data_IF_822524863610
#
_entry.id   IF_822524863610
#
_cell.length_a   1.000
_cell.length_b   1.000
_cell.length_c   1.000
_cell.angle_alpha   90.00
_cell.angle_beta   90.00
_cell.angle_gamma   90.00
#
_symmetry.space_group_name_H-M   'P 1'
#
loop_
_entity.id
_entity.type
_entity.pdbx_description
1 polymer ?
#
# COMPACT_ATOMS: atom_id res chain seq x y z
N UNK A 1 -7.90 -1.41 -3.92
CA UNK A 1 -8.38 -1.17 -2.34
C UNK A 1 -7.84 -0.29 -1.42
N UNK A 2 -8.96 0.06 -0.34
CA UNK A 2 -9.13 1.27 -0.26
C UNK A 2 -7.62 1.60 0.59
N UNK A 3 -6.95 1.10 0.92
CA UNK A 3 -5.32 1.07 1.60
C UNK A 3 -4.28 2.04 -0.13
N UNK A 4 -4.63 1.37 -0.91
CA UNK A 4 -3.56 2.13 -1.90
C UNK A 4 -4.20 2.84 -2.46
N UNK A 5 -5.35 3.24 -2.77
CA UNK A 5 -6.16 4.56 -3.05
C UNK A 5 -6.03 5.77 -2.03
N UNK A 6 -5.71 5.19 -0.59
CA UNK A 6 -5.84 6.51 0.30
C UNK A 6 -4.09 6.95 -0.05
N UNK A 7 -3.51 6.05 0.09
CA UNK A 7 -1.47 6.19 -0.66
C UNK A 7 -1.48 6.82 -1.69
N UNK A 8 -2.20 6.44 -2.88
CA UNK A 8 -2.04 7.21 -3.68
C UNK A 8 -2.59 8.80 -3.89
N UNK A 9 -3.78 8.61 -3.16
CA UNK A 9 -4.26 10.13 -3.27
C UNK A 9 -3.57 11.09 -2.19
N UNK A 10 -2.51 10.70 -0.93
CA UNK A 10 -1.36 11.43 -0.23
C UNK A 10 -0.28 11.35 -1.23
N UNK A 11 -0.19 10.83 -2.12
CA UNK A 11 1.24 10.78 -3.00
C UNK A 11 0.68 12.14 -4.38
N UNK A 12 -0.81 12.07 -4.60
CA UNK A 12 -1.41 12.85 -5.84
C UNK A 12 -1.03 14.27 -4.78
N UNK A 13 -0.95 14.40 -4.09
CA UNK A 13 -1.19 15.50 -2.81
C UNK A 13 0.18 16.27 -2.33
N UNK A 14 1.22 15.25 -2.96
CA UNK A 14 2.71 15.21 -2.61
C UNK A 14 3.82 14.88 -2.02
N UNK A 15 2.82 14.03 -0.75
CA UNK A 15 3.78 13.04 -0.16
C UNK A 15 4.71 12.47 -0.92
N UNK A 16 5.65 12.56 -0.45
CA UNK A 16 7.01 11.62 -0.76
C UNK A 16 7.62 10.87 -0.23
N UNK A 17 7.27 10.76 1.50
CA UNK A 17 8.21 10.34 2.08
C UNK A 17 7.73 8.76 2.29
N UNK A 18 8.46 7.99 1.65
CA UNK A 18 8.02 6.41 1.74
C UNK A 18 7.50 5.66 2.97
N UNK A 19 7.87 6.43 4.50
CA UNK A 19 7.80 5.33 5.46
C UNK A 19 6.66 6.31 6.16
N UNK A 20 5.85 7.75 5.38
CA UNK A 20 5.24 8.11 6.03
C UNK A 20 3.81 7.32 4.56
N UNK A 21 3.92 6.95 3.45
CA UNK A 21 2.96 6.57 2.89
C UNK A 21 2.50 4.68 3.08
N UNK A 22 3.87 4.30 3.63
CA UNK A 22 3.87 3.41 4.09
C UNK A 22 2.68 3.05 5.15
N UNK A 23 3.33 4.46 6.17
CA UNK A 23 2.28 4.20 7.16
C UNK A 23 1.20 4.32 7.37
N UNK A 24 0.60 5.04 6.23
CA UNK A 24 -0.98 5.20 5.36
C UNK A 24 -1.42 3.94 5.46
N UNK A 25 -0.77 2.73 4.90
CA UNK A 25 -0.98 1.68 3.97
C UNK A 25 -1.84 0.72 5.36
N UNK A 26 -0.43 0.88 6.19
CA UNK A 26 -0.90 0.10 7.33
C UNK A 26 -1.53 0.36 8.51
N UNK A 27 -1.94 1.75 8.34
CA UNK A 27 -3.16 2.51 9.56
C UNK A 27 -4.84 1.78 8.69
N UNK A 28 -4.78 2.11 7.47
CA UNK A 28 -5.86 1.51 7.00
C UNK A 28 -6.61 0.05 7.17
N UNK A 29 -5.05 -0.89 6.70
CA UNK A 29 -5.62 -2.60 6.94
C UNK A 29 -5.67 -2.72 8.13
N UNK A 30 -5.28 -1.94 9.62
CA UNK A 30 -5.14 -2.40 10.45
C UNK A 30 -6.30 -1.81 11.24
N UNK A 31 -7.39 -0.76 10.61
CA UNK A 31 -9.20 -0.31 10.93
C UNK A 31 -9.62 -1.53 10.81
N UNK A 32 -9.74 -2.31 9.80
CA UNK A 32 -10.03 -3.25 9.55
C UNK A 32 -10.09 -4.85 10.36
N UNK A 33 -10.90 -4.97 11.57
CA UNK A 33 -10.28 -5.66 12.69
C UNK A 33 -10.32 -7.44 11.94
N UNK A 34 -10.72 -7.69 11.25
CA UNK A 34 -10.84 -9.31 9.92
C UNK A 34 -9.57 -9.29 9.84
N UNK A 35 -8.79 -8.51 9.61
CA UNK A 35 -7.43 -8.20 8.40
C UNK A 35 -6.30 -8.93 9.21
N UNK A 36 -5.85 -9.64 8.88
CA UNK A 36 -3.99 -9.75 9.24
C UNK A 36 -2.96 -9.22 8.22
N UNK A 37 -2.26 -8.36 8.38
CA UNK A 37 -0.98 -7.55 7.46
C UNK A 37 -0.12 -8.93 7.15
N UNK A 38 0.14 -9.48 6.22
CA UNK A 38 1.18 -10.25 5.65
C UNK A 38 2.64 -9.08 5.68
N UNK A 39 2.16 -8.57 4.94
CA UNK A 39 3.04 -7.04 4.70
C UNK A 39 2.52 -5.90 4.15
N UNK A 40 3.15 -4.80 4.36
CA UNK A 40 2.47 -3.70 3.75
C UNK A 40 3.77 -2.72 2.90
N UNK A 41 4.33 -2.68 1.76
CA UNK A 41 5.90 -1.75 1.35
C UNK A 41 5.43 -1.27 0.47
N UNK A 42 6.49 0.12 0.59
CA UNK A 42 7.23 0.86 -0.85
C UNK A 42 8.33 0.04 -1.49
N UNK A 43 8.01 0.03 -2.32
CA UNK A 43 9.31 -0.90 -3.41
C UNK A 43 9.63 -0.06 -5.02
N UNK A 44 11.23 -0.01 -4.92
CA UNK A 44 10.96 0.21 -6.18
C UNK A 44 10.47 -0.75 -7.82
N UNK A 45 9.79 -0.73 -8.95
CA UNK A 45 9.13 -1.45 -9.67
C UNK A 45 10.21 -2.33 -10.49
N UNK A 46 11.02 -1.56 -10.75
CA UNK A 46 12.08 -2.15 -11.48
C UNK A 46 13.30 -3.25 -10.77
N UNK A 47 12.82 -3.32 -9.62
CA UNK A 47 14.30 -3.98 -8.44
C UNK A 47 13.81 -4.56 -7.16
N UNK A 48 12.70 -4.60 -7.19
CA UNK A 48 12.09 -4.53 -5.95
C UNK A 48 12.47 -4.25 -4.36
N UNK A 49 13.43 -3.39 -4.34
CA UNK A 49 13.96 -2.91 -3.37
C UNK A 49 13.67 -1.85 -2.86
N UNK A 50 14.00 -1.78 -1.27
CA UNK A 50 13.01 -0.04 -0.32
C UNK A 50 14.18 0.98 -0.84
N UNK A 51 14.03 2.46 -0.62
CA UNK A 51 12.34 2.53 -0.42
C UNK A 51 12.28 2.53 -2.30
N UNK A 52 10.73 2.87 -2.77
CA UNK A 52 10.45 3.18 -4.04
C UNK A 52 8.97 3.50 -4.36
N UNK A 53 7.96 3.49 -5.43
CA UNK A 53 7.07 4.22 -5.74
C UNK A 53 5.68 2.92 -5.44
N UNK A 54 6.12 2.03 -5.91
CA UNK A 54 5.43 0.34 -5.64
C UNK A 54 4.61 0.19 -4.61
N UNK A 55 3.49 0.95 -4.37
CA UNK A 55 2.78 -0.16 -2.91
C UNK A 55 2.72 -1.69 -2.93
N UNK A 56 2.94 -2.28 -2.60
CA UNK A 56 2.64 -3.90 -2.67
C UNK A 56 1.94 -4.22 -1.05
N UNK A 57 0.75 -4.68 -1.19
CA UNK A 57 0.29 -5.16 0.45
C UNK A 57 -0.07 -6.95 0.10
N UNK A 58 0.09 -7.40 1.22
CA UNK A 58 -0.27 -8.74 1.32
C UNK A 58 -0.98 -8.91 2.16
N UNK A 59 -2.57 -9.56 2.96
CA UNK A 59 -3.22 -10.16 4.34
C UNK A 59 -3.97 -10.61 3.81
N UNK A 60 -4.98 -11.11 4.92
CA UNK A 60 -5.20 -12.37 5.08
C UNK A 60 -6.77 -12.14 6.08
N UNK A 61 -7.84 -12.60 5.21
CA UNK A 61 -9.06 -12.20 5.31
C UNK A 61 -9.28 -13.76 5.86
N UNK A 62 -9.07 -14.41 7.40
CA UNK A 62 -9.76 -15.58 7.39
C UNK A 62 -8.30 -16.69 6.82
N UNK A 63 -9.19 -17.57 6.26
CA UNK A 63 -8.02 -18.76 5.77
C UNK A 63 -7.55 -17.86 4.06
N UNK A 64 -8.62 -17.03 3.67
CA UNK A 64 -7.98 -16.16 2.56
C UNK A 64 -6.80 -15.31 2.44
N UNK A 65 -5.84 -15.72 1.13
CA UNK A 65 -4.49 -14.71 1.42
C UNK A 65 -5.22 -13.90 0.01
N UNK A 66 -5.09 -12.32 0.26
CA UNK A 66 -5.18 -11.22 -0.77
C UNK A 66 -4.23 -10.89 -1.04
N UNK A 67 -3.50 -10.33 -2.39
CA UNK A 67 -2.28 -9.35 -2.57
C UNK A 67 -2.95 -8.47 -3.64
N UNK A 68 -2.36 -7.10 -3.32
CA UNK A 68 -2.42 -6.18 -4.11
C UNK A 68 -1.40 -5.14 -4.21
N UNK A 69 -0.86 -4.11 -5.29
CA UNK A 69 -0.39 -3.73 -5.76
C UNK A 69 -0.47 -2.35 -6.53
N UNK A 70 -0.33 -1.56 -6.12
CA UNK A 70 -0.43 -0.19 -7.16
C UNK A 70 1.00 0.84 -6.56
N UNK A 71 0.96 1.22 -8.41
CA UNK A 71 2.41 2.34 -8.54
C UNK A 71 2.03 3.68 -8.11
N UNK A 72 2.19 4.39 -6.92
CA UNK A 72 1.55 5.80 -6.99
C UNK A 72 1.94 6.47 -7.35
N UNK A 73 2.43 6.74 -8.23
CA UNK A 73 2.76 7.70 -9.23
C UNK A 73 1.72 7.59 -10.65
N UNK A 74 0.83 6.35 -10.49
CA UNK A 74 -0.24 6.21 -11.75
C UNK A 74 -1.41 6.60 -10.74
N UNK A 75 -1.98 7.63 -11.49
CA UNK A 75 -3.69 7.43 -10.96
C UNK A 75 -4.42 6.68 -10.22
N UNK A 76 -4.92 6.45 -9.15
CA UNK A 76 -5.95 5.11 -8.69
C UNK A 76 -6.99 5.26 -9.49
N UNK A 77 -7.28 3.52 -9.97
CA UNK A 77 -8.53 3.57 -10.57
C UNK A 77 -10.01 4.09 -9.68
N UNK A 78 -10.88 3.97 -10.21
CA UNK A 78 -11.93 4.77 -9.64
C UNK A 78 -13.11 3.64 -9.17
#
# INVERSE_FOLDING_TARGET
SAALGEAANAYAAGERDPEALRGLLITRLTAEPLVSIDYAELVDPATFQKPGSLAVVAARLGKTRLIDNHDLRLPFPA
#
